data_IF_441764447733
#
_entry.id   IF_441764447733
#
_cell.length_a   1.000
_cell.length_b   1.000
_cell.length_c   1.000
_cell.angle_alpha   90.00
_cell.angle_beta   90.00
_cell.angle_gamma   90.00
#
_symmetry.space_group_name_H-M   'P 1'
#
loop_
_entity.id
_entity.type
_entity.pdbx_description
1 polymer ?
#
# COMPACT_ATOMS: atom_id res chain seq x y z
N UNK A 1 -10.64 8.55 9.46
CA UNK A 1 -10.32 7.34 8.80
C UNK A 1 -9.09 6.54 9.20
N UNK A 2 -8.04 7.42 9.49
CA UNK A 2 -6.76 6.86 9.37
C UNK A 2 -6.02 7.21 10.48
N UNK A 3 -6.83 7.54 11.39
CA UNK A 3 -5.97 8.53 12.61
C UNK A 3 -5.07 9.54 12.46
N UNK A 4 -4.90 9.84 11.11
CA UNK A 4 -3.90 10.67 11.32
C UNK A 4 -3.26 12.08 11.89
N UNK A 5 -2.83 12.37 11.83
CA UNK A 5 -2.19 14.20 11.84
C UNK A 5 -2.57 14.33 10.72
N UNK A 6 -3.59 15.72 10.65
CA UNK A 6 -3.84 16.56 9.58
C UNK A 6 -3.09 17.45 9.47
N UNK A 7 -2.09 17.88 8.53
CA UNK A 7 -1.03 18.85 8.39
C UNK A 7 -1.95 20.32 8.19
N UNK A 8 -1.55 21.74 8.63
CA UNK A 8 -2.18 22.75 8.79
C UNK A 8 -2.03 23.27 7.32
N UNK A 9 -0.60 22.95 6.70
CA UNK A 9 -0.37 23.38 4.90
C UNK A 9 0.39 22.28 4.62
N UNK A 10 0.23 21.88 3.66
CA UNK A 10 0.78 21.08 2.85
C UNK A 10 1.04 21.82 1.24
N UNK A 11 1.92 20.70 0.60
CA UNK A 11 2.69 21.55 -0.71
C UNK A 11 2.69 20.01 -1.85
N UNK A 12 2.50 20.37 -2.97
CA UNK A 12 3.02 19.31 -4.09
C UNK A 12 4.29 19.64 -4.68
N UNK A 13 5.01 18.42 -5.13
CA UNK A 13 6.45 18.64 -5.21
C UNK A 13 6.23 17.87 -6.48
N UNK A 14 7.34 18.19 -7.61
CA UNK A 14 7.61 17.42 -8.53
C UNK A 14 8.71 16.15 -8.29
N UNK A 15 8.48 14.72 -8.56
CA UNK A 15 8.94 13.52 -8.13
C UNK A 15 9.51 13.14 -9.63
N UNK A 16 10.72 13.76 -9.97
CA UNK A 16 11.30 13.69 -11.81
C UNK A 16 11.65 12.53 -11.76
N UNK A 17 11.64 12.28 -12.69
CA UNK A 17 12.03 10.65 -13.50
C UNK A 17 11.60 10.54 -15.21
N UNK A 18 12.48 9.66 -15.81
CA UNK A 18 12.15 9.70 -16.84
C UNK A 18 11.85 8.24 -17.28
N UNK A 19 10.38 7.85 -17.75
CA UNK A 19 10.06 6.90 -18.30
C UNK A 19 9.08 7.29 -18.89
N UNK A 20 8.93 6.37 -19.88
CA UNK A 20 8.00 6.08 -20.91
C UNK A 20 6.06 6.43 -20.49
N UNK A 21 6.12 5.94 -19.44
CA UNK A 21 4.58 5.77 -18.93
C UNK A 21 4.18 7.40 -18.25
N UNK A 22 5.46 8.21 -18.39
CA UNK A 22 5.20 9.25 -17.49
C UNK A 22 5.92 10.43 -18.88
N UNK A 23 4.80 10.74 -19.15
CA UNK A 23 4.59 11.73 -20.63
C UNK A 23 5.14 13.36 -20.15
N UNK A 24 5.12 13.62 -18.68
CA UNK A 24 6.06 14.51 -18.03
C UNK A 24 7.50 15.03 -17.48
N UNK A 25 7.55 13.67 -17.92
CA UNK A 25 9.43 13.74 -16.80
C UNK A 25 9.12 13.68 -15.45
N UNK A 26 7.90 13.84 -14.78
CA UNK A 26 7.80 13.79 -13.24
C UNK A 26 6.39 13.39 -13.05
N UNK A 27 6.00 13.37 -11.89
CA UNK A 27 5.19 12.69 -10.96
C UNK A 27 5.20 13.62 -10.22
N UNK A 28 3.52 14.27 -9.51
CA UNK A 28 3.22 15.31 -8.61
C UNK A 28 2.70 14.41 -7.17
N UNK A 29 3.46 14.97 -6.50
CA UNK A 29 3.51 14.40 -5.25
C UNK A 29 3.49 15.16 -3.94
N UNK A 30 3.07 14.97 -2.78
CA UNK A 30 3.53 15.41 -1.35
C UNK A 30 4.38 14.67 -0.61
N UNK A 31 5.45 14.10 -1.18
CA UNK A 31 5.82 13.55 -0.29
C UNK A 31 7.03 13.74 0.96
N UNK A 32 7.35 14.82 1.16
CA UNK A 32 8.12 15.94 1.73
C UNK A 32 7.01 16.47 2.74
N UNK A 33 5.91 17.14 2.04
CA UNK A 33 4.56 17.74 2.83
C UNK A 33 3.66 16.98 2.64
N UNK A 34 3.22 16.27 3.21
CA UNK A 34 1.95 15.22 3.10
C UNK A 34 0.80 15.91 4.03
N UNK A 35 -0.40 15.67 3.19
CA UNK A 35 -1.76 16.42 3.66
C UNK A 35 -1.66 15.71 5.00
N UNK A 36 -1.75 14.18 5.22
CA UNK A 36 -1.30 13.89 6.53
C UNK A 36 -0.15 13.06 7.01
N UNK A 37 -0.12 13.33 8.44
CA UNK A 37 1.11 12.96 8.81
C UNK A 37 0.73 11.70 9.58
N UNK A 38 1.70 10.91 10.90
CA UNK A 38 1.65 9.86 11.67
C UNK A 38 0.21 9.80 11.93
N UNK A 39 -0.41 7.86 11.82
CA UNK A 39 -1.37 7.80 12.03
C UNK A 39 -1.44 6.32 12.26
N UNK A 40 -2.73 5.99 12.69
CA UNK A 40 -2.78 4.30 12.62
C UNK A 40 -4.04 3.71 12.06
N UNK A 41 -3.98 2.10 12.05
CA UNK A 41 -5.30 1.54 11.85
C UNK A 41 -5.25 0.06 12.86
N UNK A 42 -6.31 0.50 13.41
CA UNK A 42 -6.93 -1.16 14.34
C UNK A 42 -7.33 -2.12 13.30
N UNK A 43 -7.01 -3.24 12.62
CA UNK A 43 -7.32 -4.28 11.73
C UNK A 43 -7.62 -5.78 13.29
N UNK A 44 -9.06 -6.15 12.30
CA UNK A 44 -9.48 -7.00 13.64
C UNK A 44 -9.07 -8.65 12.59
N UNK A 45 -8.47 -9.17 13.61
CA UNK A 45 -7.73 -10.48 12.76
C UNK A 45 -8.85 -11.92 12.85
N UNK A 46 -8.42 -12.82 12.32
CA UNK A 46 -9.48 -14.09 11.83
C UNK A 46 -10.05 -14.50 13.79
N UNK A 47 -8.78 -14.51 14.58
CA UNK A 47 -9.15 -14.54 15.62
C UNK A 47 -10.16 -13.84 16.73
N UNK A 48 -10.27 -12.25 16.29
CA UNK A 48 -10.65 -11.26 16.99
C UNK A 48 -9.96 -10.38 17.54
N UNK A 49 -8.48 -10.93 17.55
CA UNK A 49 -7.17 -10.02 18.04
C UNK A 49 -7.18 -8.64 16.93
N UNK A 50 -7.22 -7.85 17.73
CA UNK A 50 -6.93 -6.55 17.32
C UNK A 50 -5.85 -6.45 17.16
N UNK A 51 -5.04 -5.76 15.95
CA UNK A 51 -3.70 -5.48 16.08
C UNK A 51 -3.22 -3.73 15.73
N UNK A 52 -2.61 -3.04 16.02
CA UNK A 52 -2.74 -1.51 15.49
C UNK A 52 -1.62 -1.51 14.53
N UNK A 53 -1.97 -1.01 13.08
CA UNK A 53 -0.84 -1.06 12.32
C UNK A 53 -0.76 0.31 12.08
N UNK A 54 0.20 0.75 12.45
CA UNK A 54 1.07 2.40 12.45
C UNK A 54 1.46 2.27 10.97
N UNK A 55 0.84 4.23 10.75
CA UNK A 55 1.12 4.88 9.47
C UNK A 55 1.91 6.10 9.73
N UNK A 56 2.59 6.25 8.77
CA UNK A 56 3.86 6.97 8.74
C UNK A 56 2.98 8.33 8.40
N UNK A 57 2.71 8.27 6.63
CA UNK A 57 1.99 9.53 6.19
C UNK A 57 0.89 8.81 5.14
N UNK A 58 -0.08 9.72 4.48
CA UNK A 58 -1.13 9.62 3.73
C UNK A 58 -0.94 10.82 2.42
N UNK A 59 -0.74 10.65 1.57
CA UNK A 59 -0.57 11.79 0.69
C UNK A 59 -0.68 11.55 -0.70
N UNK A 60 -1.29 12.80 -1.55
CA UNK A 60 -1.78 12.86 -3.01
C UNK A 60 -0.79 12.72 -4.05
N UNK A 61 -0.97 11.75 -4.90
CA UNK A 61 0.26 12.05 -5.96
C UNK A 61 -1.04 11.35 -7.41
N UNK A 62 -0.28 12.03 -8.37
CA UNK A 62 -0.71 11.43 -9.68
C UNK A 62 -0.31 10.04 -10.32
N UNK A 63 -1.35 9.16 -11.24
CA UNK A 63 -0.40 7.90 -11.63
C UNK A 63 0.09 8.08 -12.78
N UNK A 64 0.75 7.14 -12.89
CA UNK A 64 1.83 7.07 -14.36
C UNK A 64 0.63 6.22 -15.51
N UNK A 65 0.99 6.27 -16.35
CA UNK A 65 0.25 5.56 -17.98
C UNK A 65 0.70 4.20 -17.61
N UNK A 66 0.37 3.13 -18.57
CA UNK A 66 0.42 1.76 -18.15
C UNK A 66 1.33 1.41 -18.93
N UNK A 67 2.44 0.58 -18.95
CA UNK A 67 3.52 -0.09 -19.79
C UNK A 67 2.84 -1.96 -20.11
N UNK A 68 2.70 -2.28 -21.07
CA UNK A 68 2.83 -3.20 -21.02
C UNK A 68 3.84 -3.86 -21.97
N UNK A 69 4.74 -5.05 -21.67
CA UNK A 69 5.87 -5.78 -22.40
C UNK A 69 5.54 -6.87 -23.57
N UNK A 70 5.76 -6.33 -24.45
CA UNK A 70 5.17 -8.10 -25.64
C UNK A 70 6.54 -8.39 -26.13
N UNK A 71 6.39 -9.75 -26.08
CA UNK A 71 7.22 -11.08 -26.35
C UNK A 71 8.20 -11.24 -25.31
N UNK A 72 8.18 -10.76 -23.58
CA UNK A 72 9.22 -11.10 -23.27
C UNK A 72 8.58 -11.85 -22.35
N UNK A 73 9.34 -13.05 -21.60
CA UNK A 73 8.76 -14.21 -20.28
C UNK A 73 8.19 -13.31 -19.47
N UNK A 74 6.90 -13.24 -19.05
CA UNK A 74 6.57 -12.83 -18.06
C UNK A 74 5.99 -11.13 -17.54
N UNK A 75 5.87 -11.21 -19.00
CA UNK A 75 5.73 -9.67 -19.30
C UNK A 75 7.23 -8.59 -18.71
N UNK A 76 8.02 -9.04 -18.46
CA UNK A 76 9.01 -7.95 -17.93
C UNK A 76 9.45 -7.56 -19.44
N UNK A 77 9.74 -6.52 -19.05
CA UNK A 77 10.70 -5.89 -20.05
C UNK A 77 12.45 -6.09 -20.77
N UNK A 78 12.83 -7.16 -20.23
CA UNK A 78 13.85 -7.77 -20.46
C UNK A 78 13.54 -9.46 -21.49
N UNK A 79 14.02 -9.06 -22.79
CA UNK A 79 13.47 -10.32 -23.82
C UNK A 79 12.37 -9.74 -24.13
N UNK A 80 11.75 -8.41 -24.18
CA UNK A 80 10.43 -7.89 -25.05
C UNK A 80 10.88 -7.23 -26.01
N UNK A 81 9.57 -7.81 -27.23
CA UNK A 81 10.00 -6.96 -28.93
C UNK A 81 10.01 -5.80 -28.55
N UNK A 82 9.18 -4.74 -27.82
CA UNK A 82 8.56 -4.04 -27.79
C UNK A 82 7.65 -3.60 -26.60
N UNK A 83 7.31 -2.41 -26.11
CA UNK A 83 6.08 -2.24 -25.35
C UNK A 83 5.16 -1.42 -25.53
N UNK A 84 3.84 -1.04 -25.40
CA UNK A 84 2.60 -0.53 -25.59
C UNK A 84 2.71 0.45 -23.99
N UNK A 85 2.57 1.60 -24.32
CA UNK A 85 2.19 2.37 -23.45
C UNK A 85 0.69 3.21 -23.56
N UNK A 86 0.04 2.90 -22.75
CA UNK A 86 -1.34 3.26 -22.29
C UNK A 86 -0.97 4.43 -21.31
N UNK A 87 -1.82 5.92 -22.11
CA UNK A 87 -1.96 7.07 -21.54
C UNK A 87 -3.47 7.45 -20.50
N UNK A 88 -4.06 6.03 -20.45
CA UNK A 88 -5.36 6.44 -20.11
C UNK A 88 -5.43 6.72 -18.59
N UNK A 89 -4.55 6.21 -17.92
CA UNK A 89 -4.60 6.06 -16.21
C UNK A 89 -3.37 7.31 -16.02
N UNK A 90 -2.59 8.06 -16.58
CA UNK A 90 -1.53 8.81 -16.37
C UNK A 90 -2.41 10.02 -15.99
N UNK A 91 -2.17 10.80 -14.82
CA UNK A 91 -2.68 12.19 -14.49
C UNK A 91 -3.92 11.97 -13.47
N UNK A 92 -4.05 10.25 -13.50
CA UNK A 92 -5.15 9.63 -12.38
C UNK A 92 -4.97 10.37 -11.00
N UNK A 93 -5.56 10.75 -9.83
CA UNK A 93 -5.47 10.97 -8.72
C UNK A 93 -5.52 9.75 -7.98
N UNK A 94 -3.64 9.24 -7.37
CA UNK A 94 -3.66 8.42 -6.74
C UNK A 94 -3.12 9.09 -4.94
N UNK A 95 -3.77 8.22 -4.24
CA UNK A 95 -3.31 8.29 -2.85
C UNK A 95 -2.56 7.25 -2.43
N UNK A 96 -0.97 7.16 -1.93
CA UNK A 96 -0.28 6.57 -1.41
C UNK A 96 -0.72 6.54 0.33
N UNK A 97 -0.36 5.55 0.83
CA UNK A 97 -0.69 4.91 2.28
C UNK A 97 0.61 4.10 2.30
N UNK A 98 1.57 5.19 3.45
CA UNK A 98 2.76 4.21 4.00
C UNK A 98 2.53 3.90 5.26
N UNK A 99 3.17 2.65 5.65
CA UNK A 99 2.90 2.26 6.94
C UNK A 99 4.40 2.69 7.62
N UNK A 100 4.77 2.94 9.08
CA UNK A 100 6.04 2.53 9.59
C UNK A 100 6.06 0.86 9.57
N UNK A 101 7.15 0.63 9.65
CA UNK A 101 7.35 -0.66 9.78
C UNK A 101 6.17 -1.72 10.86
N UNK A 102 5.63 -2.48 10.17
CA UNK A 102 5.31 -3.68 11.70
C UNK A 102 5.75 -4.10 12.31
N UNK A 103 5.93 -3.52 13.76
CA UNK A 103 6.57 -4.21 14.93
C UNK A 103 5.58 -5.55 15.39
N UNK A 104 6.31 -6.52 16.23
CA UNK A 104 5.53 -7.21 16.67
C UNK A 104 4.56 -8.47 16.54
N UNK A 105 5.21 -8.39 15.02
CA UNK A 105 3.92 -9.26 14.63
C UNK A 105 4.24 -10.75 14.21
N UNK A 106 5.36 -10.89 14.14
CA UNK A 106 5.71 -12.31 14.27
C UNK A 106 5.75 -13.09 13.04
N UNK A 107 5.23 -14.31 13.06
CA UNK A 107 4.56 -15.05 12.36
C UNK A 107 2.96 -14.63 12.28
N UNK A 108 2.43 -13.71 12.42
CA UNK A 108 1.58 -13.42 12.21
C UNK A 108 1.33 -12.18 10.86
N UNK A 109 2.86 -11.79 10.46
CA UNK A 109 2.80 -10.94 9.98
C UNK A 109 2.06 -10.67 8.54
N UNK A 110 1.86 -11.92 7.50
CA UNK A 110 1.17 -12.22 6.44
C UNK A 110 -0.28 -11.88 6.83
N UNK A 111 -1.00 -12.39 8.20
CA UNK A 111 -2.32 -12.39 8.47
C UNK A 111 -2.60 -10.67 8.12
N UNK A 112 -1.77 -10.03 9.45
CA UNK A 112 -2.08 -8.34 9.58
C UNK A 112 -2.04 -7.73 8.45
N UNK A 113 -0.86 -8.17 7.28
CA UNK A 113 -0.89 -7.53 6.28
C UNK A 113 -2.32 -7.56 5.44
N UNK A 114 -2.73 -8.97 5.42
CA UNK A 114 -3.54 -9.19 4.51
C UNK A 114 -4.87 -8.50 5.21
N UNK A 115 -5.09 -8.32 6.39
CA UNK A 115 -6.22 -7.43 7.18
C UNK A 115 -5.88 -6.04 7.13
N UNK A 116 -4.88 -5.92 7.21
CA UNK A 116 -4.55 -4.30 6.51
C UNK A 116 -5.23 -3.70 5.52
N UNK A 117 -5.19 -3.91 4.28
CA UNK A 117 -5.10 -4.06 3.20
C UNK A 117 -6.76 -4.16 2.30
N UNK A 118 -7.25 -5.38 3.49
CA UNK A 118 -8.59 -5.43 3.72
C UNK A 118 -9.13 -4.42 4.33
N UNK A 119 -9.05 -3.69 4.92
CA UNK A 119 -9.51 -2.30 6.03
C UNK A 119 -9.62 -1.44 5.36
N UNK A 120 -8.29 -0.91 4.30
CA UNK A 120 -8.06 0.05 3.64
C UNK A 120 -9.21 -0.20 2.33
N UNK A 121 -9.62 -1.35 1.88
CA UNK A 121 -10.18 -1.44 0.72
C UNK A 121 -11.38 -1.04 1.44
N UNK A 122 -12.37 -1.72 2.52
CA UNK A 122 -13.67 -1.57 3.02
C UNK A 122 -13.77 0.65 3.54
N UNK A 123 -12.89 0.77 3.96
CA UNK A 123 -12.29 2.06 4.08
C UNK A 123 -12.64 3.28 3.32
N UNK A 124 -12.13 3.04 2.08
CA UNK A 124 -12.02 3.57 0.90
C UNK A 124 -13.17 3.66 -0.54
N UNK A 125 -13.94 2.17 -0.22
CA UNK A 125 -15.40 2.05 -0.57
C UNK A 125 -16.04 2.68 0.42
N UNK A 126 -15.99 2.57 1.57
CA UNK A 126 -17.19 3.06 2.19
C UNK A 126 -17.33 5.15 2.07
N UNK A 127 -15.94 5.57 1.89
CA UNK A 127 -15.51 6.68 1.93
C UNK A 127 -16.11 6.87 -0.10
N UNK A 128 -16.67 6.38 -0.64
CA UNK A 128 -16.64 6.54 -2.33
C UNK A 128 -15.63 6.67 -3.20
N UNK A 129 -14.47 6.73 -2.66
CA UNK A 129 -13.13 6.94 -2.94
C UNK A 129 -12.56 6.65 -4.71
N UNK A 130 -12.90 5.05 -4.25
CA UNK A 130 -12.64 4.27 -5.28
C UNK A 130 -13.02 3.12 -4.98
N UNK A 131 -13.71 2.26 -6.51
CA UNK A 131 -14.01 0.61 -6.24
C UNK A 131 -12.91 -0.01 -5.37
N UNK A 132 -11.83 0.21 -5.20
CA UNK A 132 -10.86 -0.80 -4.62
C UNK A 132 -10.54 -1.96 -5.11
N UNK A 133 -10.91 -2.23 -6.60
CA UNK A 133 -10.67 -3.49 -6.98
C UNK A 133 -9.69 -3.97 -8.07
N UNK A 134 -8.28 -4.51 -7.13
CA UNK A 134 -6.76 -5.15 -6.73
C UNK A 134 -6.99 -5.84 -8.58
N UNK A 135 -7.53 -6.74 -8.67
CA UNK A 135 -7.74 -6.97 -10.16
C UNK A 135 -7.79 -6.07 -11.39
N UNK A 136 -8.29 -4.63 -11.45
CA UNK A 136 -8.56 -3.97 -12.14
C UNK A 136 -7.35 -2.68 -11.87
N UNK A 137 -6.82 -2.74 -11.30
CA UNK A 137 -5.38 -2.23 -10.84
C UNK A 137 -5.82 -0.57 -9.91
N UNK A 138 -7.04 -0.86 -9.62
CA UNK A 138 -8.02 0.55 -8.63
C UNK A 138 -7.35 0.45 -7.00
N UNK A 139 -6.27 -0.56 -6.86
CA UNK A 139 -5.83 -0.50 -5.16
C UNK A 139 -4.50 -1.68 -6.33
N UNK A 140 -3.35 -1.13 -5.02
CA UNK A 140 -1.61 -1.92 -5.52
C UNK A 140 -1.45 -1.69 -4.19
N UNK A 141 -0.80 -2.71 -3.76
CA UNK A 141 0.19 -2.81 -2.78
C UNK A 141 1.81 -3.00 -2.99
N UNK A 142 2.58 -2.70 -2.63
CA UNK A 142 3.64 -2.94 -2.54
C UNK A 142 4.54 -3.42 -0.90
N UNK A 143 5.04 -4.64 -1.18
CA UNK A 143 4.92 -4.93 -0.28
C UNK A 143 7.03 -5.15 0.66
N UNK A 144 7.29 -4.28 1.46
CA UNK A 144 8.06 -4.30 2.06
C UNK A 144 8.38 -5.90 3.24
N UNK A 145 9.56 -6.16 3.40
CA UNK A 145 10.16 -7.24 4.45
C UNK A 145 11.64 -6.96 4.68
N UNK A 146 11.41 -7.38 5.74
CA UNK A 146 12.86 -7.33 6.22
C UNK A 146 13.17 -8.29 8.32
N UNK A 147 14.00 -8.99 8.07
CA UNK A 147 14.33 -9.70 9.20
C UNK A 147 15.07 -9.60 10.13
N UNK A 148 14.84 -8.85 11.25
CA UNK A 148 15.90 -9.42 12.41
C UNK A 148 16.54 -10.18 13.32
N UNK A 149 17.46 -10.28 14.20
CA UNK A 149 17.18 -11.84 15.10
C UNK A 149 16.31 -12.09 16.18
N UNK A 150 16.29 -10.38 16.52
CA UNK A 150 15.45 -10.02 17.81
C UNK A 150 14.65 -8.59 17.95
N UNK A 151 13.69 -8.65 18.73
CA UNK A 151 13.02 -7.58 18.85
C UNK A 151 13.73 -6.17 18.96
N UNK A 152 14.95 -6.35 19.95
CA UNK A 152 15.62 -5.36 20.09
C UNK A 152 17.33 -4.87 19.28
N UNK A 153 17.39 -5.88 18.06
CA UNK A 153 18.35 -5.79 16.87
C UNK A 153 17.78 -4.78 16.06
N UNK A 154 18.86 -3.76 15.16
CA UNK A 154 18.19 -3.27 14.15
C UNK A 154 17.69 -3.98 13.33
N UNK A 155 16.59 -2.51 12.06
CA UNK A 155 16.19 -3.52 10.93
C UNK A 155 17.22 -4.22 9.81
N UNK A 156 16.83 -5.31 9.58
CA UNK A 156 17.59 -5.85 8.82
C UNK A 156 17.81 -5.61 7.10
N UNK A 157 18.39 -5.94 6.46
CA UNK A 157 18.05 -5.14 4.95
C UNK A 157 16.86 -5.71 4.35
N UNK A 158 16.05 -4.98 3.78
CA UNK A 158 14.56 -5.09 3.31
C UNK A 158 14.68 -5.57 1.86
N UNK A 159 13.56 -6.38 1.45
CA UNK A 159 13.52 -6.37 0.03
C UNK A 159 12.29 -6.01 -0.47
N UNK A 160 11.86 -5.56 -1.74
CA UNK A 160 10.20 -4.67 -1.62
C UNK A 160 9.64 -5.59 -2.99
N UNK A 161 8.29 -6.59 -2.58
CA UNK A 161 8.10 -7.04 -4.08
C UNK A 161 6.92 -5.68 -4.02
N UNK A 162 7.14 -5.67 -5.52
CA UNK A 162 5.86 -4.90 -6.46
C UNK A 162 4.56 -5.96 -6.85
N UNK A 163 3.80 -4.62 -6.97
CA UNK A 163 2.56 -5.27 -7.74
C UNK A 163 2.19 -7.00 -7.57
N UNK A 164 1.61 -6.91 -5.88
CA UNK A 164 0.80 -7.98 -5.76
C UNK A 164 -0.50 -7.51 -5.78
N UNK A 165 -1.22 -8.56 -6.18
CA UNK A 165 -2.63 -8.08 -7.07
C UNK A 165 -3.78 -8.83 -6.24
N UNK A 166 -3.49 -9.12 -5.03
CA UNK A 166 -4.39 -9.76 -4.55
C UNK A 166 -4.17 -9.67 -2.88
N UNK A 167 -5.13 -9.98 -1.77
CA UNK A 167 -4.72 -9.85 -0.50
C UNK A 167 -3.83 -11.42 -0.11
N UNK A 168 -4.59 -12.22 -1.25
CA UNK A 168 -3.99 -13.71 -0.61
C UNK A 168 -2.26 -13.66 -1.03
N UNK A 169 -2.15 -12.77 -2.37
CA UNK A 169 -1.07 -13.12 -2.86
C UNK A 169 -0.22 -11.72 -1.80
N UNK A 170 -0.23 -10.95 -1.35
CA UNK A 170 -0.17 -10.60 0.10
C UNK A 170 0.43 -11.21 1.19
N UNK A 171 -0.46 -11.96 1.49
CA UNK A 171 0.30 -12.76 2.54
C UNK A 171 1.01 -13.60 2.37
N UNK A 172 1.09 -14.85 0.82
CA UNK A 172 2.08 -15.42 -0.11
C UNK A 172 3.24 -14.68 0.14
N UNK A 173 3.08 -14.06 -0.77
CA UNK A 173 4.61 -12.89 -0.69
C UNK A 173 5.20 -12.95 0.66
N UNK A 174 4.59 -12.37 2.12
CA UNK A 174 5.08 -11.86 3.14
C UNK A 174 6.21 -13.42 3.66
N UNK A 175 4.96 -14.96 3.47
CA UNK A 175 4.98 -15.63 4.13
C UNK A 175 6.23 -16.49 3.30
N UNK A 176 6.21 -15.47 1.78
CA UNK A 176 7.75 -16.66 1.16
C UNK A 176 9.32 -16.07 1.41
N UNK A 177 8.61 -14.43 1.49
CA UNK A 177 10.03 -13.43 2.02
C UNK A 177 10.46 -14.02 3.41
N UNK A 178 9.66 -13.78 4.12
CA UNK A 178 10.37 -14.48 5.23
C UNK A 178 10.77 -15.73 5.52
N UNK A 179 10.68 -16.81 4.54
CA UNK A 179 11.57 -17.94 4.70
C UNK A 179 12.64 -18.06 3.32
N UNK A 180 12.50 -16.95 2.56
CA UNK A 180 13.76 -17.15 1.63
C UNK A 180 14.80 -15.90 2.51
N UNK A 181 14.54 -14.71 3.11
CA UNK A 181 15.65 -14.12 3.94
C UNK A 181 15.91 -14.87 4.87
N UNK A 182 15.35 -15.57 5.79
CA UNK A 182 15.91 -16.54 6.45
C UNK A 182 16.64 -17.96 6.30
N UNK A 183 16.37 -18.62 5.01
CA UNK A 183 17.33 -19.11 4.66
C UNK A 183 18.82 -18.46 4.01
N UNK A 184 18.30 -17.68 3.34
CA UNK A 184 20.10 -17.01 3.17
C UNK A 184 20.38 -16.59 4.50
N UNK A 185 19.81 -16.35 5.16
CA UNK A 185 20.72 -15.60 6.33
C UNK A 185 21.13 -16.35 7.44
N UNK A 186 20.37 -17.74 7.73
CA UNK A 186 21.41 -18.90 8.10
C UNK A 186 22.47 -19.55 7.35
N UNK A 187 22.34 -19.53 6.20
CA UNK A 187 23.21 -19.24 5.26
C UNK A 187 24.61 -18.87 4.99
N UNK A 188 24.42 -17.94 6.31
CA UNK A 188 25.36 -16.67 6.23
C UNK A 188 25.49 -15.89 5.38
N UNK A 189 24.66 -15.67 4.14
CA UNK A 189 24.30 -14.82 2.98
C UNK A 189 23.50 -13.61 3.24
N UNK A 190 24.47 -11.95 2.83
CA UNK A 190 23.68 -11.03 3.06
C UNK A 190 21.99 -10.34 2.04
N UNK A 191 21.17 -10.28 2.48
CA UNK A 191 19.88 -9.87 2.15
C UNK A 191 20.49 -8.38 1.17
N UNK A 192 20.18 -8.02 -0.18
CA UNK A 192 20.38 -7.28 -1.00
C UNK A 192 19.19 -6.61 -0.76
N UNK A 193 19.14 -5.52 -0.98
CA UNK A 193 18.15 -4.39 -1.73
C UNK A 193 18.08 -4.28 -2.53
N UNK A 194 16.58 -4.96 -2.65
CA UNK A 194 16.54 -5.22 -4.35
C UNK A 194 15.03 -5.11 -4.37
N UNK A 195 14.13 -4.75 -5.21
CA UNK A 195 13.11 -4.88 -5.83
C UNK A 195 12.65 -6.05 -6.49
N UNK A 196 12.00 -7.13 -5.93
CA UNK A 196 11.14 -8.54 -6.44
C UNK A 196 9.79 -8.18 -7.22
N UNK A 197 9.40 -9.49 -7.94
CA UNK A 197 8.50 -8.96 -8.29
C UNK A 197 7.72 -11.02 -7.95
N UNK A 198 6.47 -10.54 -7.17
CA UNK A 198 5.48 -11.78 -7.25
C UNK A 198 4.97 -12.63 -8.27
N UNK A 199 5.26 -13.90 -7.95
CA UNK A 199 4.42 -15.07 -9.03
C UNK A 199 3.80 -15.21 -8.84
N UNK A 200 2.63 -15.56 -9.23
CA UNK A 200 1.32 -16.30 -8.30
C UNK A 200 0.83 -17.79 -9.12
N UNK A 201 1.49 -18.23 -10.12
CA UNK A 201 1.70 -19.21 -11.09
C UNK A 201 2.59 -20.06 -9.92
N UNK A 202 4.14 -19.87 -9.80
CA UNK A 202 5.04 -20.48 -8.70
C UNK A 202 5.17 -20.56 -7.67
N UNK A 203 3.91 -19.36 -7.24
CA UNK A 203 4.48 -18.64 -5.46
C UNK A 203 5.56 -17.93 -5.23
N UNK A 204 6.46 -17.73 -5.84
CA UNK A 204 7.59 -17.72 -5.67
C UNK A 204 7.83 -15.93 -5.85
N UNK A 205 9.19 -15.12 -5.57
CA UNK A 205 9.35 -14.43 -5.56
C UNK A 205 10.75 -14.15 -6.72
N UNK A 206 10.46 -13.49 -7.49
CA UNK A 206 11.58 -13.42 -7.87
C UNK A 206 12.34 -11.91 -8.35
N UNK A 207 13.77 -12.20 -8.27
CA UNK A 207 14.81 -10.55 -8.20
C UNK A 207 14.66 -10.30 -9.39
N UNK A 208 14.63 -8.60 -9.32
CA UNK A 208 14.36 -7.53 -10.32
C UNK A 208 15.48 -6.35 -10.50
N UNK A 209 15.64 -5.47 -10.78
CA UNK A 209 16.83 -4.02 -10.36
C UNK A 209 16.75 -4.43 -9.00
N UNK A 210 18.64 -4.58 -9.11
CA UNK A 210 19.66 -3.83 -7.42
C UNK A 210 18.91 -2.83 -7.32
N UNK A 211 18.32 -2.37 -6.69
CA UNK A 211 18.41 -0.90 -5.93
C UNK A 211 19.98 -0.20 -5.43
N UNK A 212 20.67 0.33 -6.38
CA UNK A 212 22.04 1.06 -6.78
C UNK A 212 20.88 2.65 -5.53
N UNK A 213 21.62 3.18 -4.69
CA UNK A 213 21.24 3.97 -3.40
C UNK A 213 19.86 5.02 -3.76
N UNK A 214 19.29 5.59 -3.33
CA UNK A 214 17.51 5.72 -3.32
C UNK A 214 17.60 6.72 -4.36
N UNK A 215 17.11 6.48 -5.86
CA UNK A 215 16.78 6.99 -6.80
C UNK A 215 17.03 9.03 -6.46
N UNK A 216 17.74 9.47 -6.60
CA UNK A 216 17.36 11.11 -6.37
C UNK A 216 16.66 11.56 -7.48
N UNK A 217 15.29 11.62 -6.89
CA UNK A 217 14.35 12.17 -7.82
C UNK A 217 13.93 13.84 -7.75
N UNK A 218 14.91 14.12 -6.80
CA UNK A 218 15.14 15.54 -7.08
C UNK A 218 14.15 16.35 -6.70
N UNK A 219 13.44 16.29 -5.79
CA UNK A 219 11.77 16.42 -5.38
C UNK A 219 12.21 18.43 -5.17
N UNK A 220 11.47 19.12 -5.93
CA UNK A 220 11.05 20.35 -5.57
C UNK A 220 10.18 20.93 -5.51
N UNK A 221 9.58 21.86 -4.89
CA UNK A 221 7.94 22.14 -5.10
C UNK A 221 7.48 22.67 -6.32
N UNK A 222 6.36 22.41 -6.64
CA UNK A 222 6.22 22.65 -7.88
C UNK A 222 5.01 23.73 -8.35
N UNK A 223 6.13 24.46 -9.05
CA UNK A 223 5.95 25.86 -9.39
C UNK A 223 4.39 26.68 -9.22
N UNK A 224 4.09 25.37 -10.19
CA UNK A 224 2.31 25.85 -10.69
C UNK A 224 1.14 25.67 -9.55
N UNK A 225 1.55 24.98 -8.79
CA UNK A 225 0.28 24.70 -7.41
C UNK A 225 0.87 25.04 -6.53
N UNK A 226 -0.17 26.08 -5.64
CA UNK A 226 0.00 26.68 -4.84
C UNK A 226 0.18 25.80 -3.31
N UNK A 227 0.91 26.60 -2.33
CA UNK A 227 0.61 25.84 -0.91
C UNK A 227 -1.18 25.46 -0.62
N UNK A 228 -1.28 24.94 -0.01
CA UNK A 228 -2.83 23.85 0.61
C UNK A 228 -2.59 24.19 2.10
N UNK A 229 -3.82 25.42 2.11
CA UNK A 229 -3.64 25.93 3.47
C UNK A 229 -5.37 24.93 4.10
N UNK A 230 -5.13 24.06 5.15
CA UNK A 230 -6.13 23.11 5.52
C UNK A 230 -6.73 23.66 6.84
N UNK A 231 -7.82 24.50 7.20
CA UNK A 231 -8.21 25.10 8.02
C UNK A 231 -8.99 23.95 8.73
N UNK A 232 -9.43 24.43 10.37
CA UNK A 232 -10.04 23.25 11.28
C UNK A 232 -11.57 23.42 11.14
N UNK A 233 -12.04 24.44 10.36
CA UNK A 233 -13.16 24.51 10.36
C UNK A 233 -13.62 23.50 8.75
N UNK A 234 -12.88 23.47 7.73
CA UNK A 234 -12.80 22.32 6.56
C UNK A 234 -12.54 21.20 6.92
N UNK A 235 -11.86 20.95 8.16
CA UNK A 235 -11.56 19.53 8.64
C UNK A 235 -12.65 18.83 10.05
N UNK A 236 -13.54 19.99 10.40
CA UNK A 236 -15.04 19.62 11.30
C UNK A 236 -16.05 19.90 9.99
N UNK A 237 -15.99 20.54 8.75
CA UNK A 237 -16.90 19.92 8.03
C UNK A 237 -17.00 18.62 7.20
N UNK A 238 -15.43 18.01 7.05
CA UNK A 238 -15.57 16.77 6.30
C UNK A 238 -16.05 15.85 6.98
N UNK A 239 -15.61 16.13 8.83
CA UNK A 239 -15.99 15.07 9.85
C UNK A 239 -17.31 14.47 9.68
N UNK A 240 -18.09 15.74 9.76
CA UNK A 240 -19.56 15.84 9.88
C UNK A 240 -20.30 14.99 8.28
N UNK A 241 -19.44 15.05 7.26
CA UNK A 241 -20.05 14.76 6.39
C UNK A 241 -19.90 12.73 5.81
N UNK A 242 -18.97 12.42 7.08
CA UNK A 242 -18.26 11.01 7.15
C UNK A 242 -19.10 9.73 7.49
N UNK A 243 -19.24 8.98 6.39
CA UNK A 243 -20.30 8.17 6.61
C UNK A 243 -19.68 7.64 8.08
N UNK A 244 -20.65 6.58 8.84
CA UNK A 244 -20.21 5.56 9.78
C UNK A 244 -19.10 4.74 9.16
N UNK A 245 -17.92 4.32 9.87
CA UNK A 245 -16.77 3.70 9.20
C UNK A 245 -17.02 1.80 8.91
N UNK A 246 -16.35 1.34 8.40
CA UNK A 246 -16.99 0.02 8.28
C UNK A 246 -16.64 -1.18 9.70
N UNK A 247 -15.49 -0.90 10.03
CA UNK A 247 -15.82 -1.48 11.52
C UNK A 247 -16.45 -1.09 12.81
N UNK A 248 -17.13 0.36 12.59
CA UNK A 248 -17.91 0.84 13.79
C UNK A 248 -19.41 -0.13 13.07
N UNK A 249 -19.58 0.45 11.91
CA UNK A 249 -20.76 -0.25 11.27
C UNK A 249 -20.87 -1.87 11.33
N UNK A 250 -19.89 -2.60 11.26
CA UNK A 250 -19.87 -3.70 11.27
C UNK A 250 -20.06 -4.52 13.21
N UNK A 251 -19.63 -3.47 13.84
CA UNK A 251 -19.80 -3.48 15.49
C UNK A 251 -21.27 -3.03 15.66
N UNK A 252 -21.45 -2.56 15.08
CA UNK A 252 -22.94 -1.59 15.59
C UNK A 252 -23.95 -2.80 14.62
N UNK A 253 -23.84 -3.46 13.68
CA UNK A 253 -24.83 -4.81 13.31
C UNK A 253 -24.67 -5.81 13.90
N UNK A 254 -23.46 -6.48 14.44
CA UNK A 254 -23.14 -7.27 14.91
C UNK A 254 -23.99 -7.59 16.48
N UNK A 255 -24.47 -6.13 17.26
CA UNK A 255 -24.66 -6.52 18.36
C UNK A 255 -26.42 -5.85 18.32
N UNK A 256 -26.58 -5.31 17.25
CA UNK A 256 -28.48 -5.42 17.16
C UNK A 256 -28.96 -6.49 16.44
N UNK A 257 -28.33 -7.05 15.57
CA UNK A 257 -28.84 -8.50 15.19
C UNK A 257 -28.24 -9.61 16.35
N UNK A 258 -27.45 -9.22 17.24
CA UNK A 258 -27.30 -10.90 17.87
C UNK A 258 -26.26 -11.68 17.68
N UNK A 259 -25.67 -11.16 15.94
CA UNK A 259 -24.60 -12.12 15.08
C UNK A 259 -23.57 -12.23 15.60
N UNK A 260 -22.93 -13.63 15.73
CA UNK A 260 -21.85 -14.34 15.74
C UNK A 260 -20.34 -13.89 14.66
N UNK A 261 -19.99 -13.89 15.01
CA UNK A 261 -18.35 -13.08 14.23
C UNK A 261 -18.15 -14.51 13.18
N UNK A 262 -18.74 -15.49 13.07
CA UNK A 262 -18.65 -15.86 11.85
C UNK A 262 -20.02 -15.63 10.84
N UNK A 263 -21.04 -15.81 11.68
CA UNK A 263 -22.38 -15.12 10.58
C UNK A 263 -21.77 -13.72 9.95
N UNK A 264 -21.43 -12.71 10.52
CA UNK A 264 -21.21 -11.43 10.41
C UNK A 264 -20.06 -11.51 9.28
N UNK A 265 -18.57 -12.19 9.45
CA UNK A 265 -17.98 -12.95 8.18
C UNK A 265 -18.56 -13.26 6.90
N UNK A 266 -19.78 -14.40 6.81
CA UNK A 266 -20.56 -14.39 6.03
C UNK A 266 -21.21 -13.54 5.52
N UNK A 267 -22.04 -12.58 5.80
CA UNK A 267 -22.52 -11.67 5.17
C UNK A 267 -21.80 -10.66 4.77
N UNK A 268 -20.63 -10.34 5.32
CA UNK A 268 -19.53 -9.72 4.65
C UNK A 268 -19.07 -10.53 3.61
N UNK A 269 -18.62 -11.40 3.31
CA UNK A 269 -17.96 -12.06 2.31
C UNK A 269 -19.12 -12.19 1.10
N UNK A 270 -20.43 -12.28 1.40
CA UNK A 270 -21.49 -12.66 0.44
C UNK A 270 -21.62 -10.55 -0.38
N UNK A 271 -20.69 -9.70 -0.22
CA UNK A 271 -20.61 -8.22 -0.68
C UNK A 271 -22.45 -7.65 -0.43
N UNK A 272 -23.02 -8.43 0.58
CA UNK A 272 -24.58 -7.62 0.82
C UNK A 272 -24.81 -6.42 1.81
N UNK A 273 -23.53 -6.20 2.28
CA UNK A 273 -23.60 -4.78 3.11
C UNK A 273 -23.67 -3.82 2.49
N UNK A 274 -23.10 -3.78 1.56
CA UNK A 274 -22.67 -2.13 0.65
C UNK A 274 -23.80 -1.41 -0.06
#
# INVERSE_FOLDING_TARGET
ALHCEIAEWSQFARKNYFYPDMPRDYQISQYDKPTNGNGYLDVELEDGTVFRVPIERAHIEDDAGKNTHVGGADGRIEGADHSLVDYNRAGVPLIEIVTKPIEGAGDRAPEIAGAYVRAIRDIVRALNISHARMEQGNMRADVNVSLRPSPDAPYGTRSETKNVNSFRGIEKTIQYEIRRQAARLDDGKEILQETRHWDEATQTTAGGRLKSDADDYRYFPDPDLVMLHITKEHIEEMKAQMPEMPRERRNRLKSEWGLSDLQMRDILNADTLD
#
